data_IF_331072528388
#
_entry.id   IF_331072528388
#
_cell.length_a   1.000
_cell.length_b   1.000
_cell.length_c   1.000
_cell.angle_alpha   90.00
_cell.angle_beta   90.00
_cell.angle_gamma   90.00
#
_symmetry.space_group_name_H-M   'P 1'
#
loop_
_entity.id
_entity.type
_entity.pdbx_description
1 polymer ?
#
# COMPACT_ATOMS: atom_id res chain seq x y z
N UNK A 1 -36.49 -8.00 9.16
CA UNK A 1 -34.94 -7.98 10.16
C UNK A 1 -34.28 -9.39 9.55
N UNK A 2 -33.61 -9.55 8.50
CA UNK A 2 -32.83 -10.08 7.96
C UNK A 2 -31.37 -10.98 8.63
N UNK A 3 -31.63 -11.85 9.10
CA UNK A 3 -30.65 -12.63 10.22
C UNK A 3 -29.85 -13.80 9.50
N UNK A 4 -28.64 -13.73 9.12
CA UNK A 4 -27.83 -14.31 8.11
C UNK A 4 -27.46 -15.70 8.97
N UNK A 5 -28.17 -17.04 8.11
CA UNK A 5 -27.94 -18.54 8.71
C UNK A 5 -26.20 -18.78 8.94
N UNK A 6 -25.56 -18.67 8.47
CA UNK A 6 -24.45 -18.78 8.15
C UNK A 6 -23.36 -18.12 9.60
N UNK A 7 -23.42 -16.87 10.29
CA UNK A 7 -22.60 -16.54 11.57
C UNK A 7 -21.42 -15.96 11.13
N UNK A 8 -21.62 -15.57 9.54
CA UNK A 8 -20.87 -14.27 9.33
C UNK A 8 -21.36 -12.85 10.17
N UNK A 9 -21.19 -12.83 11.70
CA UNK A 9 -21.36 -11.57 12.24
C UNK A 9 -20.06 -10.84 11.92
N UNK A 10 -20.73 -9.52 11.58
CA UNK A 10 -19.69 -8.53 11.35
C UNK A 10 -17.78 -8.48 10.81
N UNK A 11 -17.74 -7.51 9.80
CA UNK A 11 -16.87 -6.90 9.02
C UNK A 11 -16.31 -6.08 9.30
N UNK A 12 -14.83 -6.16 9.10
CA UNK A 12 -13.82 -4.98 9.22
C UNK A 12 -12.60 -4.66 9.55
N UNK A 13 -11.80 -3.39 9.96
CA UNK A 13 -10.78 -3.20 10.88
C UNK A 13 -11.35 -2.59 12.39
N UNK A 14 -10.86 -3.57 13.49
CA UNK A 14 -11.22 -2.95 14.54
C UNK A 14 -10.34 -2.91 15.44
N UNK A 15 -10.09 -1.39 16.28
CA UNK A 15 -9.21 -0.56 17.00
C UNK A 15 -9.87 -0.59 18.68
N UNK A 16 -8.56 -1.02 19.10
CA UNK A 16 -9.31 -0.46 21.54
C UNK A 16 -8.52 1.22 21.18
N UNK A 17 -9.14 2.06 21.58
CA UNK A 17 -8.72 3.77 21.84
C UNK A 17 -7.65 3.01 23.24
N UNK A 18 -7.08 3.93 23.33
CA UNK A 18 -5.85 3.95 24.33
C UNK A 18 -6.50 5.49 25.24
N UNK A 19 -5.97 5.41 26.50
CA UNK A 19 -6.25 6.47 27.69
C UNK A 19 -5.31 7.56 26.65
N UNK A 20 -4.60 7.88 25.94
CA UNK A 20 -3.94 8.50 25.71
C UNK A 20 -4.05 9.15 24.38
N UNK A 21 -5.39 8.89 23.46
CA UNK A 21 -6.31 9.26 22.74
C UNK A 21 -5.45 8.44 20.95
N UNK A 22 -4.56 7.54 21.72
CA UNK A 22 -3.99 6.60 20.14
C UNK A 22 -5.06 5.52 19.82
N UNK A 23 -4.92 4.95 19.21
CA UNK A 23 -5.83 3.73 18.28
C UNK A 23 -5.02 2.60 18.36
N UNK A 24 -5.14 1.38 18.37
CA UNK A 24 -4.19 0.34 18.87
C UNK A 24 -5.32 -0.68 17.96
N UNK A 25 -4.63 -1.36 16.37
CA UNK A 25 -5.18 -2.28 15.72
C UNK A 25 -5.64 -3.41 16.54
N UNK A 26 -6.69 -4.16 16.85
CA UNK A 26 -7.01 -5.26 17.26
C UNK A 26 -7.45 -6.57 16.79
N UNK A 27 -8.16 -6.01 15.35
CA UNK A 27 -8.50 -6.82 14.27
C UNK A 27 -8.58 -6.44 12.81
N UNK A 28 -8.41 -7.01 12.32
CA UNK A 28 -8.52 -7.01 10.37
C UNK A 28 -8.71 -7.67 9.53
N UNK A 29 -9.74 -7.88 8.50
CA UNK A 29 -10.22 -8.61 8.49
C UNK A 29 -10.40 -9.11 6.43
N UNK A 30 -10.22 -9.56 5.45
CA UNK A 30 -10.56 -9.46 4.16
C UNK A 30 -11.99 -10.14 3.89
N UNK A 31 -13.04 -8.96 3.72
CA UNK A 31 -14.10 -9.15 4.16
C UNK A 31 -15.06 -8.26 3.45
N UNK A 32 -14.65 -7.08 2.75
CA UNK A 32 -15.07 -6.66 1.71
C UNK A 32 -15.93 -4.86 2.55
N UNK A 33 -15.49 -4.36 3.97
CA UNK A 33 -15.75 -3.60 4.72
C UNK A 33 -14.57 -2.86 5.20
N UNK A 34 -14.56 -1.39 4.74
CA UNK A 34 -13.56 -0.68 5.00
C UNK A 34 -13.36 0.02 6.36
N UNK A 35 -15.21 0.16 6.90
CA UNK A 35 -14.84 0.69 8.24
C UNK A 35 -13.82 0.50 9.32
N UNK A 36 -13.20 1.50 10.20
CA UNK A 36 -12.64 1.14 11.41
C UNK A 36 -13.26 1.49 12.63
N UNK A 37 -13.79 0.33 13.38
CA UNK A 37 -14.61 0.33 14.03
C UNK A 37 -13.62 0.02 15.50
N UNK A 38 -14.60 0.97 17.00
CA UNK A 38 -13.50 1.02 18.27
C UNK A 38 -14.46 -0.38 18.67
N UNK A 39 -13.65 -1.21 19.84
CA UNK A 39 -13.69 -2.35 20.15
C UNK A 39 -13.56 -1.97 22.07
N UNK A 40 -14.39 -2.32 22.87
CA UNK A 40 -14.34 -2.39 24.15
C UNK A 40 -12.63 -3.43 24.86
N UNK A 41 -12.94 -3.09 25.87
CA UNK A 41 -11.80 -4.31 26.72
C UNK A 41 -11.90 -5.49 26.25
N UNK A 42 -13.06 -6.16 25.78
CA UNK A 42 -13.74 -7.57 25.66
C UNK A 42 -13.79 -8.30 24.59
N UNK A 43 -13.59 -6.55 23.34
CA UNK A 43 -13.42 -7.05 21.74
C UNK A 43 -14.46 -6.65 21.34
N UNK A 44 -15.25 -6.48 22.04
CA UNK A 44 -16.73 -5.83 21.52
C UNK A 44 -17.12 -4.57 20.91
N UNK A 45 -17.59 -4.65 19.34
CA UNK A 45 -18.00 -2.96 18.79
C UNK A 45 -18.79 -2.17 20.12
N UNK A 46 -18.17 -0.58 19.80
CA UNK A 46 -19.19 -0.03 20.94
C UNK A 46 -19.83 0.84 19.96
N UNK A 47 -20.03 0.62 18.84
CA UNK A 47 -20.55 1.38 17.85
C UNK A 47 -19.83 2.50 17.38
N UNK A 48 -19.14 2.71 17.77
CA UNK A 48 -18.10 3.97 16.70
C UNK A 48 -17.38 3.41 15.89
N UNK A 49 -17.29 4.33 14.65
CA UNK A 49 -16.69 4.02 13.34
C UNK A 49 -16.08 5.32 13.07
N UNK A 50 -14.45 5.40 13.54
CA UNK A 50 -13.43 6.52 12.94
C UNK A 50 -12.93 6.76 12.84
N UNK A 51 -13.08 6.06 11.26
CA UNK A 51 -12.83 6.14 9.80
C UNK A 51 -12.73 4.98 8.76
N UNK A 52 -12.25 4.75 8.14
CA UNK A 52 -12.16 3.89 7.13
C UNK A 52 -10.60 3.45 6.53
N UNK A 53 -10.45 2.32 5.98
CA UNK A 53 -9.59 1.82 5.32
C UNK A 53 -9.13 2.20 3.98
N UNK A 54 -8.37 2.07 3.19
CA UNK A 54 -8.61 2.28 1.81
C UNK A 54 -8.76 0.63 1.20
N UNK A 55 -8.42 -0.24 1.69
CA UNK A 55 -8.71 -1.38 1.54
C UNK A 55 -9.28 -2.29 2.72
N UNK A 56 -10.53 -3.05 2.86
CA UNK A 56 -10.38 -3.96 3.66
C UNK A 56 -9.26 -4.88 4.15
N UNK A 57 -7.94 -5.23 3.16
CA UNK A 57 -7.11 -5.79 3.18
C UNK A 57 -5.83 -4.82 4.19
N UNK A 58 -6.24 -3.81 4.40
CA UNK A 58 -5.31 -3.09 5.11
C UNK A 58 -5.10 -3.34 6.60
N UNK A 59 -3.96 -3.22 7.28
CA UNK A 59 -3.67 -3.90 8.60
C UNK A 59 -3.59 -5.14 8.26
N UNK A 60 -3.86 -5.86 7.72
CA UNK A 60 -3.88 -7.26 7.49
C UNK A 60 -1.88 -7.70 6.91
N UNK A 61 -1.70 -9.36 8.16
CA UNK A 61 -0.36 -9.78 8.09
C UNK A 61 -0.56 -10.45 6.89
N UNK A 62 0.47 -10.29 5.26
CA UNK A 62 0.31 -10.66 4.51
C UNK A 62 1.83 -11.74 4.78
N UNK A 63 1.57 -12.89 4.86
CA UNK A 63 2.88 -13.90 5.00
C UNK A 63 3.52 -13.75 3.00
N UNK A 64 4.64 -13.32 3.13
CA UNK A 64 5.38 -13.17 1.87
C UNK A 64 5.82 -14.26 1.04
N UNK A 65 5.46 -15.34 1.78
CA UNK A 65 6.15 -16.47 1.11
C UNK A 65 5.04 -17.10 -0.41
N UNK A 66 4.02 -17.54 0.56
CA UNK A 66 2.69 -17.82 -0.02
C UNK A 66 1.78 -17.06 -0.31
N UNK A 67 1.36 -15.46 0.01
CA UNK A 67 0.65 -14.37 -0.39
C UNK A 67 -0.38 -14.56 0.82
N UNK A 68 -0.81 -15.64 1.47
CA UNK A 68 -1.89 -15.92 2.05
C UNK A 68 -1.78 -14.61 3.94
N UNK A 69 -3.39 -14.40 3.93
CA UNK A 69 -3.09 -13.94 5.65
C UNK A 69 -3.35 -14.39 6.09
N UNK A 70 -2.70 -14.04 7.67
CA UNK A 70 -2.49 -14.91 8.62
C UNK A 70 -3.04 -14.21 10.19
N UNK A 71 -3.37 -13.01 10.09
CA UNK A 71 -3.28 -11.97 11.57
C UNK A 71 -3.60 -11.05 10.58
N UNK A 72 -3.56 -10.07 11.89
CA UNK A 72 -3.50 -8.44 11.55
C UNK A 72 -2.23 -8.16 12.44
N UNK A 73 -1.74 -6.83 12.04
CA UNK A 73 -0.80 -6.13 12.94
C UNK A 73 -1.17 -5.49 13.61
N UNK A 74 -0.47 -5.18 15.13
CA UNK A 74 -0.73 -4.49 16.27
C UNK A 74 -0.10 -3.23 16.03
N UNK A 75 -0.38 -1.93 14.88
CA UNK A 75 -0.20 -1.11 14.68
C UNK A 75 -1.10 0.21 16.05
N UNK A 76 -0.01 0.73 16.42
CA UNK A 76 -0.77 2.12 16.93
C UNK A 76 -0.58 3.39 16.50
N UNK A 77 -1.97 3.98 16.32
CA UNK A 77 -1.99 5.36 15.60
C UNK A 77 -2.80 6.33 15.90
N UNK A 78 -2.38 8.12 15.93
CA UNK A 78 -3.15 9.00 16.46
C UNK A 78 -3.87 9.65 15.00
N UNK A 79 -5.00 10.03 15.07
CA UNK A 79 -5.81 10.41 14.12
C UNK A 79 -5.37 11.70 13.38
N UNK A 80 -4.32 12.29 14.77
CA UNK A 80 -4.17 14.25 14.09
C UNK A 80 -2.22 13.33 13.85
N UNK A 81 -2.43 12.23 13.85
CA UNK A 81 -0.82 12.12 13.61
C UNK A 81 -0.46 10.95 12.35
N UNK A 82 -1.65 10.99 11.38
CA UNK A 82 -1.40 9.87 9.90
C UNK A 82 -0.72 10.93 8.85
N UNK A 83 0.87 11.08 9.47
CA UNK A 83 2.02 11.84 8.32
C UNK A 83 3.27 10.78 8.46
N UNK A 84 4.18 10.82 7.92
CA UNK A 84 5.38 10.69 7.78
C UNK A 84 6.21 11.31 7.30
N UNK A 85 7.51 11.49 8.02
CA UNK A 85 8.61 12.07 7.93
C UNK A 85 9.96 11.57 7.74
N UNK A 86 11.16 11.88 7.13
CA UNK A 86 12.33 10.67 6.86
C UNK A 86 13.02 11.55 5.64
N UNK A 87 13.83 10.74 5.76
CA UNK A 87 14.92 11.16 4.56
C UNK A 87 15.43 9.54 4.49
N UNK A 88 15.46 9.72 2.23
CA UNK A 88 15.98 8.43 2.00
C UNK A 88 17.12 8.74 1.19
N UNK A 89 17.84 8.22 0.44
CA UNK A 89 18.80 8.11 -0.50
C UNK A 89 18.62 7.40 -2.08
N UNK A 90 17.70 7.81 -2.77
CA UNK A 90 17.43 7.75 -4.14
C UNK A 90 18.78 7.46 -4.51
N UNK A 91 19.61 7.67 -4.65
CA UNK A 91 21.17 7.29 -4.91
C UNK A 91 22.14 7.37 -4.22
N UNK A 92 23.59 7.01 -4.49
CA UNK A 92 24.46 7.25 -3.84
C UNK A 92 25.37 8.85 -3.64
N UNK A 93 24.78 9.80 -4.54
CA UNK A 93 24.97 11.30 -4.58
C UNK A 93 23.83 12.14 -3.82
N UNK A 94 22.91 11.82 -3.73
CA UNK A 94 21.50 12.88 -3.56
C UNK A 94 20.83 12.29 -1.51
N UNK A 95 20.53 12.87 -0.96
CA UNK A 95 20.08 12.74 0.10
C UNK A 95 18.36 13.72 0.04
N UNK A 96 17.34 12.63 -0.02
CA UNK A 96 16.23 13.64 -0.06
C UNK A 96 15.26 13.28 1.25
N UNK A 97 14.47 14.40 1.46
CA UNK A 97 13.63 14.53 2.85
C UNK A 97 12.33 14.89 2.57
N UNK A 98 11.06 14.73 3.31
CA UNK A 98 9.94 14.41 3.38
C UNK A 98 9.33 15.14 4.56
N UNK A 99 8.76 16.06 5.27
CA UNK A 99 7.71 16.30 6.42
C UNK A 99 6.30 16.33 6.51
N UNK A 100 5.92 15.83 7.31
CA UNK A 100 4.02 15.78 7.72
C UNK A 100 3.96 15.60 6.18
N UNK A 101 3.95 14.06 5.43
CA UNK A 101 3.21 13.90 4.25
C UNK A 101 2.53 12.50 4.63
N UNK A 102 1.01 13.06 4.51
CA UNK A 102 0.11 11.95 4.26
C UNK A 102 0.36 11.16 2.69
N UNK A 103 -0.42 10.38 2.08
CA UNK A 103 -0.34 9.82 1.24
C UNK A 103 -0.12 10.33 -0.29
N UNK A 104 -0.89 11.15 -0.27
CA UNK A 104 -0.99 12.22 -1.74
C UNK A 104 0.79 12.53 -2.13
N UNK A 105 0.87 13.43 -0.49
CA UNK A 105 2.36 13.81 -0.64
C UNK A 105 3.54 12.79 -0.71
N UNK A 106 3.64 11.99 -0.19
CA UNK A 106 4.15 10.66 -0.28
C UNK A 106 4.52 9.96 -1.69
N UNK A 107 3.33 9.62 -2.11
CA UNK A 107 3.10 9.82 -3.61
C UNK A 107 4.08 10.31 -4.97
N UNK A 108 3.38 11.84 -4.44
CA UNK A 108 3.90 12.41 -5.88
C UNK A 108 5.48 13.08 -5.14
N UNK A 109 5.76 12.58 -4.09
CA UNK A 109 7.48 12.75 -3.61
C UNK A 109 8.15 11.59 -4.64
N UNK A 110 7.35 10.54 -4.18
CA UNK A 110 8.26 9.33 -4.58
C UNK A 110 8.24 8.92 -6.09
N UNK A 111 6.91 9.95 -6.78
CA UNK A 111 7.24 10.05 -8.10
C UNK A 111 8.23 11.04 -8.65
N UNK A 112 8.20 11.93 -7.88
CA UNK A 112 9.57 13.04 -8.75
C UNK A 112 10.96 12.46 -8.07
N UNK A 113 11.02 11.48 -7.00
CA UNK A 113 12.34 11.09 -7.01
C UNK A 113 12.56 10.02 -8.21
N UNK A 114 11.58 9.92 -8.32
CA UNK A 114 11.57 8.75 -9.89
C UNK A 114 11.94 9.28 -10.96
N UNK A 115 11.17 10.90 -11.31
CA UNK A 115 11.75 11.38 -12.47
C UNK A 115 13.00 11.68 -12.75
N UNK A 116 13.43 12.51 -11.47
CA UNK A 116 15.16 13.08 -11.00
C UNK A 116 16.51 11.83 -11.49
N UNK A 117 15.64 10.60 -10.62
CA UNK A 117 16.76 9.84 -11.16
C UNK A 117 16.82 9.06 -12.63
N UNK A 118 15.66 9.28 -13.96
CA UNK A 118 15.74 8.75 -14.58
C UNK A 118 16.03 10.34 -15.38
N UNK A 119 16.13 11.42 -15.23
CA UNK A 119 16.78 12.32 -15.59
C UNK A 119 18.47 12.30 -15.58
N UNK A 120 18.63 11.90 -14.73
CA UNK A 120 20.50 11.90 -14.00
C UNK A 120 20.52 10.89 -15.21
N UNK A 121 19.89 9.73 -15.07
CA UNK A 121 20.62 8.54 -15.97
C UNK A 121 20.30 8.70 -17.10
N UNK A 122 19.51 9.14 -18.10
CA UNK A 122 18.83 9.74 -19.17
C UNK A 122 19.25 8.34 -19.87
N UNK A 123 18.37 7.50 -19.74
CA UNK A 123 18.08 5.93 -20.20
C UNK A 123 17.48 6.21 -21.17
N UNK A 124 18.32 5.85 -22.81
CA UNK A 124 17.55 5.49 -24.02
C UNK A 124 16.78 4.85 -24.45
N UNK A 125 15.96 4.55 -23.77
CA UNK A 125 14.94 3.40 -24.35
C UNK A 125 13.93 3.35 -22.69
N UNK A 126 12.98 2.89 -22.91
CA UNK A 126 11.91 2.73 -21.89
C UNK A 126 12.12 1.57 -20.95
N UNK A 127 12.97 1.13 -21.58
CA UNK A 127 13.16 -0.61 -20.82
C UNK A 127 14.59 -0.12 -19.56
N UNK A 128 15.31 1.19 -20.31
CA UNK A 128 16.43 1.27 -19.27
C UNK A 128 15.15 2.42 -18.09
N UNK A 129 14.25 2.49 -18.06
CA UNK A 129 13.51 3.65 -16.71
C UNK A 129 12.93 2.43 -16.82
N UNK A 130 12.64 1.71 -17.03
CA UNK A 130 12.21 0.29 -16.06
C UNK A 130 12.95 -0.43 -15.13
N UNK A 131 13.97 -0.48 -15.75
CA UNK A 131 15.51 -0.91 -14.84
C UNK A 131 15.96 0.09 -13.65
N UNK A 132 15.81 1.26 -13.77
CA UNK A 132 15.62 2.24 -12.68
C UNK A 132 14.70 1.98 -11.88
N UNK A 133 13.46 1.85 -12.26
CA UNK A 133 12.29 1.37 -11.63
C UNK A 133 12.53 0.66 -10.56
N UNK A 134 12.93 -0.63 -11.02
CA UNK A 134 12.82 -1.74 -10.37
C UNK A 134 14.31 -1.46 -9.02
N UNK A 135 15.22 -0.67 -9.64
CA UNK A 135 16.16 -0.69 -8.48
C UNK A 135 15.90 0.35 -7.44
N UNK A 136 15.30 1.19 -7.74
CA UNK A 136 14.37 2.26 -6.72
C UNK A 136 13.43 1.22 -5.73
N UNK A 137 13.35 0.45 -6.40
CA UNK A 137 12.06 0.16 -5.54
C UNK A 137 12.10 -1.68 -5.09
N UNK A 138 13.64 -1.81 -4.98
CA UNK A 138 14.09 -3.11 -4.68
C UNK A 138 13.77 -2.86 -3.22
N UNK A 139 13.79 -4.12 -2.39
CA UNK A 139 13.71 -4.20 -0.76
C UNK A 139 14.86 -3.31 -0.39
N UNK A 140 14.47 -2.42 0.75
CA UNK A 140 15.28 -1.42 1.19
C UNK A 140 15.88 -0.36 0.12
N UNK A 141 15.42 0.00 -1.26
CA UNK A 141 16.02 1.08 -1.80
C UNK A 141 14.74 2.18 -1.51
N UNK A 142 15.30 3.35 -2.03
CA UNK A 142 14.51 4.59 -1.66
C UNK A 142 12.77 4.56 -1.52
N UNK A 143 12.57 4.17 -3.24
CA UNK A 143 10.63 3.97 -3.20
C UNK A 143 10.07 2.69 -2.09
N UNK A 144 10.92 2.03 -2.03
CA UNK A 144 10.58 1.20 -0.41
C UNK A 144 10.48 1.50 1.23
N UNK A 145 9.45 2.67 0.74
CA UNK A 145 9.04 3.43 1.86
C UNK A 145 9.28 2.84 3.39
N UNK A 146 8.64 1.74 3.76
CA UNK A 146 9.11 0.97 5.14
C UNK A 146 10.33 1.00 5.58
N UNK A 147 11.14 0.70 4.56
CA UNK A 147 12.39 0.50 5.05
C UNK A 147 12.79 1.58 4.87
N UNK A 148 13.50 2.28 3.68
CA UNK A 148 14.10 3.34 3.51
C UNK A 148 13.71 4.62 4.38
N UNK A 149 12.43 4.96 5.17
CA UNK A 149 12.20 5.88 6.18
C UNK A 149 12.31 5.49 7.37
N UNK A 150 12.88 4.07 7.72
CA UNK A 150 13.21 3.05 8.93
C UNK A 150 11.33 3.44 10.10
N UNK A 151 10.66 3.13 9.18
CA UNK A 151 9.28 2.64 9.79
C UNK A 151 8.55 1.43 9.17
N UNK A 152 7.64 1.18 10.78
CA UNK A 152 6.91 -0.29 10.36
C UNK A 152 6.25 -0.40 9.08
N UNK A 153 5.86 -1.33 8.38
CA UNK A 153 5.41 -1.81 7.21
C UNK A 153 3.96 -1.10 7.45
N UNK A 154 3.35 -1.18 8.64
CA UNK A 154 2.19 -0.81 8.76
C UNK A 154 1.65 0.20 9.19
N UNK A 155 2.95 1.00 9.33
CA UNK A 155 2.63 2.70 9.50
C UNK A 155 1.43 3.52 8.60
N UNK A 156 0.23 3.87 9.85
CA UNK A 156 -0.90 4.24 9.29
C UNK A 156 -1.41 6.05 8.78
N UNK A 157 -1.03 5.97 7.98
CA UNK A 157 -0.59 7.10 6.96
C UNK A 157 -2.40 7.53 6.22
N UNK A 158 -2.16 8.96 6.38
CA UNK A 158 -3.80 9.29 6.21
C UNK A 158 -3.97 9.35 4.16
N UNK A 159 -4.80 8.45 3.88
CA UNK A 159 -4.86 8.99 2.34
C UNK A 159 -5.84 9.47 1.96
N UNK A 160 -7.29 10.02 2.57
CA UNK A 160 -8.16 11.08 2.10
C UNK A 160 -8.62 11.00 3.22
N UNK A 161 -10.07 11.60 2.94
CA UNK A 161 -11.26 11.64 4.13
C UNK A 161 -12.14 11.48 3.03
N UNK A 162 -13.45 11.14 4.13
CA UNK A 162 -14.35 10.22 3.38
C UNK A 162 -15.48 11.90 3.36
N UNK A 163 -16.85 11.92 2.79
CA UNK A 163 -18.15 12.15 2.86
C UNK A 163 -18.71 12.96 4.55
N UNK A 164 -18.52 12.56 5.17
CA UNK A 164 -19.11 12.77 6.85
C UNK A 164 -17.63 13.18 7.47
N UNK A 165 -16.45 13.78 7.05
CA UNK A 165 -15.19 14.10 7.73
C UNK A 165 -14.34 13.21 7.86
N UNK A 166 -14.51 11.74 8.59
CA UNK A 166 -13.58 11.02 8.75
C UNK A 166 -12.55 10.48 7.61
N UNK A 167 -11.20 10.07 8.48
CA UNK A 167 -10.19 9.77 7.47
C UNK A 167 -10.09 8.44 6.84
N UNK A 168 -9.71 8.36 5.95
CA UNK A 168 -8.96 7.09 4.95
C UNK A 168 -8.00 7.02 5.08
N UNK A 169 -7.78 5.70 6.23
CA UNK A 169 -6.28 5.38 6.25
C UNK A 169 -5.63 4.77 5.31
N UNK A 170 -4.76 4.35 5.23
CA UNK A 170 -3.41 2.98 4.56
C UNK A 170 -2.39 3.21 4.95
N UNK A 171 -1.35 2.23 4.58
CA UNK A 171 -0.14 1.92 5.24
C UNK A 171 0.73 2.46 4.43
N UNK A 172 2.31 2.63 5.19
CA UNK A 172 3.39 2.89 4.19
C UNK A 172 3.55 1.52 3.28
N UNK A 173 3.41 0.21 3.91
CA UNK A 173 3.52 -0.88 2.12
C UNK A 173 2.97 -0.33 1.76
N UNK A 174 1.13 0.02 1.27
CA UNK A 174 0.25 0.03 0.27
C UNK A 174 0.65 1.44 -0.50
N UNK A 175 1.89 2.83 0.05
CA UNK A 175 2.28 3.41 -0.54
C UNK A 175 3.39 3.43 -1.26
N UNK A 176 4.06 2.37 -0.98
CA UNK A 176 5.52 1.66 -1.54
C UNK A 176 4.84 1.01 -2.74
N UNK A 177 3.62 0.21 -2.83
CA UNK A 177 3.25 -0.76 -3.63
C UNK A 177 2.38 0.36 -5.00
N UNK A 178 1.64 1.36 -4.56
CA UNK A 178 1.03 1.97 -4.82
C UNK A 178 2.24 3.58 -5.93
N UNK A 179 3.23 3.90 -5.51
CA UNK A 179 3.95 4.68 -5.90
C UNK A 179 5.06 4.04 -7.58
N UNK A 180 5.32 2.39 -6.78
CA UNK A 180 5.95 1.64 -7.98
C UNK A 180 4.85 1.34 -9.08
N UNK A 181 3.18 1.44 -8.88
CA UNK A 181 2.43 1.17 -10.01
C UNK A 181 2.39 2.83 -10.72
N UNK A 182 2.29 3.33 -9.84
CA UNK A 182 2.10 4.98 -10.32
C UNK A 182 3.44 5.68 -11.62
N UNK A 183 4.45 4.62 -11.34
CA UNK A 183 5.92 5.19 -11.91
C UNK A 183 5.95 4.42 -12.86
N UNK A 184 5.53 3.15 -12.77
CA UNK A 184 5.61 2.34 -14.17
C UNK A 184 4.34 2.83 -15.40
N UNK A 185 3.49 3.59 -14.44
CA UNK A 185 2.45 4.12 -15.73
C UNK A 185 3.17 5.27 -16.20
N UNK A 186 4.00 6.07 -15.39
CA UNK A 186 4.61 6.85 -16.37
C UNK A 186 5.78 6.77 -16.86
N UNK A 187 6.07 5.66 -17.29
CA UNK A 187 7.31 5.13 -17.99
C UNK A 187 6.35 4.59 -19.51
N UNK A 188 5.45 4.60 -18.96
CA UNK A 188 4.38 3.64 -20.84
C UNK A 188 4.61 4.77 -21.84
N UNK A 189 4.88 4.13 -22.65
CA UNK A 189 5.42 4.65 -24.11
C UNK A 189 3.83 4.93 -24.48
N UNK A 190 3.53 6.17 -24.87
CA UNK A 190 2.38 6.93 -25.61
C UNK A 190 1.68 5.84 -26.72
N UNK A 191 2.18 5.23 -27.47
CA UNK A 191 1.60 4.53 -28.59
C UNK A 191 1.34 2.89 -28.35
N UNK A 192 1.18 3.05 -26.69
CA UNK A 192 0.92 1.51 -26.52
C UNK A 192 -0.61 1.73 -25.27
N UNK A 193 -1.15 0.64 -25.70
CA UNK A 193 -2.36 0.65 -24.86
C UNK A 193 -2.03 0.13 -23.63
N UNK A 194 -2.81 0.83 -22.33
CA UNK A 194 -2.89 1.01 -21.00
C UNK A 194 -2.54 -0.44 -20.62
N UNK A 195 -3.48 -1.41 -20.61
CA UNK A 195 -3.83 -2.36 -19.95
C UNK A 195 -3.51 -3.39 -20.50
N UNK A 196 -2.51 -3.29 -22.15
CA UNK A 196 -1.79 -4.06 -22.98
C UNK A 196 -0.29 -4.08 -22.38
N UNK A 197 0.32 -2.67 -21.59
CA UNK A 197 1.60 -2.53 -21.29
C UNK A 197 1.41 -2.92 -19.65
N UNK A 198 0.48 -2.77 -18.96
CA UNK A 198 0.05 -3.29 -17.81
C UNK A 198 0.09 -4.88 -17.69
N UNK A 199 -0.38 -5.12 -18.18
CA UNK A 199 -0.26 -6.69 -18.34
C UNK A 199 1.17 -7.16 -18.68
N UNK A 200 2.35 -6.45 -19.24
CA UNK A 200 3.13 -6.88 -19.91
C UNK A 200 4.39 -6.73 -19.19
N UNK A 201 4.14 -5.62 -18.20
CA UNK A 201 5.27 -5.32 -17.13
C UNK A 201 4.74 -6.30 -15.77
N UNK A 202 4.01 -6.07 -15.34
CA UNK A 202 3.24 -7.15 -14.52
C UNK A 202 3.53 -8.60 -14.71
N UNK A 203 3.36 -9.03 -15.80
CA UNK A 203 3.46 -10.35 -15.89
C UNK A 203 5.31 -10.69 -15.38
N UNK A 204 6.05 -9.74 -16.15
CA UNK A 204 7.23 -9.92 -15.40
C UNK A 204 7.61 -9.54 -14.14
N UNK A 205 7.34 -8.90 -13.51
CA UNK A 205 7.41 -8.08 -11.70
C UNK A 205 6.35 -9.65 -11.29
N UNK A 206 5.65 -10.37 -11.37
CA UNK A 206 5.08 -11.71 -10.68
C UNK A 206 5.84 -13.18 -11.37
N UNK A 207 6.37 -12.91 -12.34
CA UNK A 207 7.88 -13.86 -12.47
C UNK A 207 8.47 -13.90 -11.48
N UNK A 208 9.22 -12.89 -11.70
CA UNK A 208 10.03 -11.85 -10.65
C UNK A 208 9.79 -12.44 -9.15
N UNK A 209 8.65 -12.36 -8.75
CA UNK A 209 8.86 -12.22 -7.57
C UNK A 209 8.05 -13.79 -6.91
N UNK A 210 7.69 -14.85 -8.10
CA UNK A 210 7.93 -15.86 -7.80
C UNK A 210 8.46 -16.83 -7.53
N UNK A 211 9.60 -16.29 -8.55
CA UNK A 211 10.67 -17.08 -8.35
C UNK A 211 12.07 -16.69 -7.12
N UNK A 212 11.93 -15.90 -6.50
CA UNK A 212 12.29 -15.19 -4.96
C UNK A 212 11.24 -16.13 -3.98
N UNK A 213 10.09 -16.02 -4.14
CA UNK A 213 9.27 -17.13 -3.54
C UNK A 213 9.25 -18.59 -3.50
N UNK A 214 9.92 -19.87 -4.31
CA UNK A 214 9.31 -20.78 -4.62
C UNK A 214 7.82 -20.98 -4.84
N UNK A 215 7.42 -20.18 -5.45
CA UNK A 215 5.98 -20.06 -6.60
C UNK A 215 4.68 -20.57 -5.93
N UNK A 216 4.16 -21.27 -4.87
CA UNK A 216 3.52 -21.15 -4.19
C UNK A 216 2.20 -20.48 -3.48
N UNK A 217 1.19 -19.90 -4.45
CA UNK A 217 -0.24 -19.15 -3.24
C UNK A 217 -0.41 -17.84 -4.32
N UNK A 218 0.57 -17.42 -5.04
CA UNK A 218 0.16 -16.22 -5.91
C UNK A 218 -1.17 -15.99 -6.70
N UNK A 219 -1.22 -14.82 -7.17
CA UNK A 219 -2.77 -15.17 -8.29
C UNK A 219 -1.68 -14.76 -9.71
N UNK A 220 -2.08 -15.93 -10.49
CA UNK A 220 -1.42 -15.74 -11.99
C UNK A 220 -2.43 -14.69 -12.79
N UNK A 221 -3.77 -14.33 -12.31
CA UNK A 221 -4.36 -13.86 -13.34
C UNK A 221 -4.10 -12.44 -13.54
N UNK A 222 -4.83 -11.62 -14.17
CA UNK A 222 -5.34 -10.23 -14.00
C UNK A 222 -5.71 -9.48 -12.75
N UNK A 223 -6.20 -8.59 -11.90
CA UNK A 223 -4.88 -7.98 -12.57
C UNK A 223 -3.56 -7.82 -11.59
N UNK A 224 -2.90 -9.33 -11.36
CA UNK A 224 -1.97 -9.21 -10.45
C UNK A 224 -1.00 -9.95 -10.72
N UNK A 225 -0.85 -11.20 -11.76
CA UNK A 225 0.11 -11.71 -12.79
C UNK A 225 0.74 -12.46 -11.99
N UNK A 226 1.12 -12.94 -11.01
CA UNK A 226 1.91 -13.43 -9.90
C UNK A 226 1.96 -12.99 -8.69
N UNK A 227 1.55 -11.56 -8.44
CA UNK A 227 1.94 -10.75 -7.18
C UNK A 227 0.63 -11.61 -5.72
N UNK A 228 1.32 -10.76 -4.96
CA UNK A 228 0.17 -11.10 -3.61
C UNK A 228 -0.93 -10.34 -3.91
N UNK A 229 -2.26 -10.63 -3.39
CA UNK A 229 -3.43 -9.86 -3.51
C UNK A 229 -3.35 -8.63 -2.55
N UNK A 230 -2.49 -8.57 -1.56
CA UNK A 230 -2.02 -6.71 -0.67
C UNK A 230 -1.44 -6.41 -2.13
N UNK A 231 -0.57 -6.13 -2.46
CA UNK A 231 0.46 -5.76 -3.24
C UNK A 231 0.13 -5.43 -4.50
N UNK A 232 -0.56 -6.35 -5.43
CA UNK A 232 -1.44 -5.99 -6.65
C UNK A 232 -1.52 -5.62 -6.82
N UNK A 233 -2.92 -5.11 -5.67
CA UNK A 233 -4.60 -4.28 -5.60
C UNK A 233 -3.76 -3.29 -5.38
N UNK A 234 -2.70 -2.43 -4.79
CA UNK A 234 -2.28 -1.19 -4.43
C UNK A 234 -1.16 -0.81 -5.85
N UNK A 235 -0.42 -1.76 -6.72
CA UNK A 235 0.09 -1.38 -7.53
C UNK A 235 -0.88 -1.24 -8.98
N UNK A 236 -2.10 -1.92 -9.15
CA UNK A 236 -3.00 -1.72 -10.02
C UNK A 236 -3.42 -0.48 -9.73
N UNK A 237 -4.03 -0.13 -8.26
CA UNK A 237 -5.00 1.36 -8.18
C UNK A 237 -3.79 2.72 -8.04
N UNK A 238 -2.31 2.34 -8.18
CA UNK A 238 -1.41 3.56 -8.48
C UNK A 238 -1.32 3.25 -10.05
N UNK A 239 -1.22 2.60 -10.69
CA UNK A 239 -0.75 2.49 -12.23
C UNK A 239 -2.60 3.25 -13.06
N UNK A 240 -3.26 2.61 -12.27
CA UNK A 240 -4.78 2.90 -13.15
C UNK A 240 -5.69 4.41 -12.57
N UNK A 241 -4.55 4.97 -11.51
CA UNK A 241 -5.25 6.03 -10.28
C UNK A 241 -6.51 5.93 -9.99
N UNK A 242 -7.03 4.46 -9.34
CA UNK A 242 -8.24 4.24 -8.97
C UNK A 242 -7.76 4.67 -8.04
N UNK A 243 -7.34 5.81 -7.13
CA UNK A 243 -7.73 5.78 -5.25
C UNK A 243 -8.76 5.87 -5.27
N UNK A 244 -9.56 5.54 -4.20
CA UNK A 244 -10.17 5.31 -3.28
C UNK A 244 -11.43 5.14 -3.99
N UNK A 245 -11.19 4.01 -5.04
CA UNK A 245 -12.50 3.30 -5.52
C UNK A 245 -12.35 1.99 -4.63
#
# INVERSE_FOLDING_TARGET
MLIDPTGMEATSTDVRKNKDGSYTVMGAYNDGDTNIYVVDSKGKRTGEVIGRTMRDTDFMLTNDSDGTFSEHSETTFRLDGLTVSGSVKPNEHTTASIYGADAQKLLDWGQQLFKDEVKRQSPVTFYGKLEILRDMSANGAALDFKISLGKDKYTAIRAGTTSDGKPIITTLRAMGNMTFGANMRNIKPIMLGVNWYYSRVMGKVGEYNQRQNRGNGYNNGYPYFGEHTYSGSYIYYGYFRKFYK
#
